data_IF_662462553372
#
_entry.id   IF_662462553372
#
_cell.length_a   1.000
_cell.length_b   1.000
_cell.length_c   1.000
_cell.angle_alpha   90.00
_cell.angle_beta   90.00
_cell.angle_gamma   90.00
#
_symmetry.space_group_name_H-M   'P 1'
#
loop_
_entity.id
_entity.type
_entity.pdbx_description
1 polymer ?
#
# COMPACT_ATOMS: atom_id res chain seq x y z
N UNK A 1 -20.60 10.20 -0.84
CA UNK A 1 -21.45 11.11 0.20
C UNK A 1 -21.74 11.34 1.39
N UNK A 2 -21.15 11.03 2.39
CA UNK A 2 -20.61 11.79 3.97
C UNK A 2 -19.86 12.61 3.78
N UNK A 3 -18.75 12.96 3.17
CA UNK A 3 -17.47 13.26 3.40
C UNK A 3 -18.23 15.19 3.80
N UNK A 4 -19.13 15.39 3.90
CA UNK A 4 -19.69 16.77 4.72
C UNK A 4 -19.80 16.44 6.21
N UNK A 5 -19.64 15.34 6.81
CA UNK A 5 -19.81 15.10 7.92
C UNK A 5 -18.22 15.49 8.73
N UNK A 6 -17.51 15.55 7.83
CA UNK A 6 -16.04 15.52 7.93
C UNK A 6 -15.73 16.98 8.20
N UNK A 7 -15.08 18.30 9.36
CA UNK A 7 -14.29 19.24 9.48
C UNK A 7 -13.51 19.13 8.03
N UNK A 8 -13.17 20.70 7.75
CA UNK A 8 -12.30 21.14 6.64
C UNK A 8 -11.09 20.68 6.66
N UNK A 9 -10.95 20.82 8.20
CA UNK A 9 -9.29 20.78 8.73
C UNK A 9 -9.01 19.52 8.82
N UNK A 10 -9.75 18.24 8.64
CA UNK A 10 -9.08 16.96 8.61
C UNK A 10 -8.28 16.28 7.79
N UNK A 11 -7.30 15.70 8.23
CA UNK A 11 -6.25 14.76 7.40
C UNK A 11 -6.96 13.88 7.08
N UNK A 12 -7.46 13.27 5.72
CA UNK A 12 -7.77 11.89 5.36
C UNK A 12 -6.88 10.99 4.67
N UNK A 13 -6.17 9.98 5.58
CA UNK A 13 -5.15 8.95 5.05
C UNK A 13 -5.68 8.21 4.13
N UNK A 14 -4.73 7.92 3.23
CA UNK A 14 -5.22 7.37 1.32
C UNK A 14 -4.31 5.90 1.84
N UNK A 15 -4.82 4.64 2.12
CA UNK A 15 -4.02 3.58 2.68
C UNK A 15 -4.23 3.40 1.23
N UNK A 16 -5.37 2.48 0.32
CA UNK A 16 -5.21 1.78 -1.08
C UNK A 16 -4.41 2.06 -1.95
N UNK A 17 -3.91 0.73 -1.89
CA UNK A 17 -2.44 0.73 -3.33
C UNK A 17 -2.86 0.88 -4.80
N UNK A 18 -4.34 0.58 -5.24
CA UNK A 18 -4.87 0.25 -6.31
C UNK A 18 -5.56 1.98 -6.64
N UNK A 19 -5.72 2.76 -6.44
CA UNK A 19 -6.01 4.34 -6.26
C UNK A 19 -4.78 4.97 -6.36
N UNK A 20 -4.71 6.08 -6.61
CA UNK A 20 -3.79 6.97 -6.32
C UNK A 20 -4.19 8.20 -5.86
N UNK A 21 -4.07 9.02 -5.41
CA UNK A 21 -3.78 10.55 -5.12
C UNK A 21 -4.95 11.25 -6.07
N UNK A 22 -4.82 11.21 -7.14
CA UNK A 22 -5.53 11.92 -8.40
C UNK A 22 -6.41 11.33 -8.26
N UNK A 23 -6.47 10.01 -8.17
CA UNK A 23 -8.02 9.00 -8.03
C UNK A 23 -9.16 9.75 -7.48
N UNK A 24 -8.41 9.88 -5.93
CA UNK A 24 -9.12 10.04 -4.70
C UNK A 24 -9.73 11.51 -4.45
N UNK A 25 -8.36 12.66 -5.13
CA UNK A 25 -8.70 13.92 -4.37
C UNK A 25 -9.82 14.54 -5.13
N UNK A 26 -10.52 13.70 -5.69
CA UNK A 26 -12.04 14.97 -6.13
C UNK A 26 -13.07 14.13 -5.36
N UNK A 27 -12.90 13.22 -4.66
CA UNK A 27 -13.85 12.96 -3.43
C UNK A 27 -13.74 13.61 -2.34
N UNK A 28 -12.39 13.85 -2.10
CA UNK A 28 -12.23 14.92 -0.69
C UNK A 28 -12.65 16.12 -0.37
N UNK A 29 -13.02 16.79 -1.44
CA UNK A 29 -13.57 18.17 -1.45
C UNK A 29 -12.66 19.11 -0.74
N UNK A 30 -11.23 19.58 -1.02
CA UNK A 30 -10.12 20.46 -0.88
C UNK A 30 -10.01 20.16 0.75
N UNK A 31 -10.23 18.56 1.29
CA UNK A 31 -9.59 18.07 2.43
C UNK A 31 -8.21 18.06 2.19
N UNK A 32 -7.01 18.12 3.06
CA UNK A 32 -5.77 17.24 3.01
C UNK A 32 -6.05 15.65 2.87
N UNK A 33 -5.44 15.34 1.74
CA UNK A 33 -5.33 14.04 1.38
C UNK A 33 -4.00 13.52 2.06
N UNK A 34 -3.78 12.45 2.45
CA UNK A 34 -2.26 12.34 2.90
C UNK A 34 -2.08 10.70 2.06
N UNK A 35 -1.36 10.34 1.07
CA UNK A 35 -1.05 9.10 0.41
C UNK A 35 -0.17 8.54 1.33
N UNK A 36 -0.71 7.01 2.05
CA UNK A 36 -0.21 6.11 2.86
C UNK A 36 0.11 4.30 2.17
N UNK A 37 0.67 4.37 1.77
CA UNK A 37 0.56 3.08 0.70
C UNK A 37 1.65 1.83 1.24
N UNK A 38 0.97 0.49 1.46
CA UNK A 38 1.64 -0.56 2.00
C UNK A 38 2.05 -0.96 1.01
N UNK A 39 3.61 -0.91 1.15
CA UNK A 39 4.35 -2.17 0.53
C UNK A 39 4.29 -3.78 0.49
N UNK A 40 3.95 -4.26 -0.36
CA UNK A 40 3.47 -5.92 -0.24
C UNK A 40 2.42 -5.75 -0.21
N UNK A 41 2.01 -7.45 0.45
CA UNK A 41 0.58 -7.78 0.81
C UNK A 41 0.07 -7.27 2.55
N UNK A 42 -0.64 -6.78 2.84
CA UNK A 42 -1.17 -6.54 4.27
C UNK A 42 -1.27 -7.39 5.20
N UNK A 43 -1.82 -8.86 4.40
CA UNK A 43 -1.98 -9.93 5.66
C UNK A 43 -0.73 -10.84 5.88
N UNK A 44 0.32 -10.80 4.97
CA UNK A 44 1.69 -11.03 5.08
C UNK A 44 2.29 -9.70 6.43
N UNK A 45 2.40 -9.07 5.76
CA UNK A 45 3.10 -7.69 6.80
C UNK A 45 2.86 -8.28 8.55
N UNK A 46 1.47 -7.91 8.74
CA UNK A 46 0.69 -8.74 9.61
C UNK A 46 1.23 -9.65 10.47
N UNK A 47 1.62 -11.00 9.80
CA UNK A 47 1.96 -12.01 10.44
C UNK A 47 3.53 -11.79 10.65
N UNK A 48 4.14 -10.85 9.43
CA UNK A 48 5.64 -10.74 9.54
C UNK A 48 6.31 -9.63 10.92
N UNK A 49 5.16 -9.12 11.49
CA UNK A 49 5.34 -8.09 12.13
C UNK A 49 6.17 -6.86 11.59
N UNK A 50 6.60 -6.42 10.46
CA UNK A 50 7.45 -6.02 9.46
C UNK A 50 6.26 -5.38 8.94
N UNK A 51 6.26 -4.62 8.61
CA UNK A 51 5.63 -3.26 7.26
C UNK A 51 6.11 -2.40 6.80
N UNK A 52 6.27 -2.27 5.65
CA UNK A 52 6.81 -0.79 5.22
C UNK A 52 5.41 0.18 4.57
N UNK A 53 5.69 1.40 5.02
CA UNK A 53 4.19 2.59 5.02
C UNK A 53 5.12 3.62 4.06
N UNK A 54 4.69 3.70 2.79
CA UNK A 54 4.98 4.75 1.95
C UNK A 54 4.04 5.99 2.15
N UNK A 55 4.91 7.30 2.39
CA UNK A 55 4.32 8.44 1.84
C UNK A 55 5.08 9.12 0.95
N UNK A 56 4.42 9.88 -0.27
CA UNK A 56 4.95 10.40 -0.86
C UNK A 56 6.17 11.41 -0.53
N UNK A 57 7.29 11.67 -1.18
CA UNK A 57 8.29 12.86 -0.86
C UNK A 57 7.91 13.89 -0.48
N UNK A 58 6.68 14.42 -1.11
CA UNK A 58 6.24 16.06 -1.04
C UNK A 58 5.39 16.02 0.50
N UNK A 59 4.87 14.73 0.65
CA UNK A 59 4.53 14.99 2.06
C UNK A 59 5.60 14.19 3.05
N UNK A 60 6.13 14.73 3.17
CA UNK A 60 7.94 14.45 4.01
C UNK A 60 7.55 15.20 4.98
N UNK A 61 7.25 15.95 5.09
CA UNK A 61 6.76 16.66 6.95
C UNK A 61 5.75 15.84 7.83
N UNK A 62 4.76 15.20 6.72
CA UNK A 62 4.11 14.36 8.18
C UNK A 62 4.97 13.15 8.27
N UNK A 63 6.10 12.60 8.04
CA UNK A 63 6.80 11.32 8.06
C UNK A 63 6.55 10.65 9.67
N UNK A 64 7.27 12.06 10.36
CA UNK A 64 7.34 11.81 11.76
C UNK A 64 5.68 10.93 12.31
N UNK A 65 4.73 12.14 12.18
CA UNK A 65 3.76 12.00 12.52
C UNK A 65 2.82 11.16 12.23
N UNK A 66 2.92 10.34 11.42
CA UNK A 66 2.37 8.61 10.40
C UNK A 66 3.33 7.56 11.23
N UNK A 67 4.58 8.22 11.10
CA UNK A 67 5.01 6.88 12.21
C UNK A 67 4.91 7.04 13.79
N UNK A 68 4.74 8.02 14.08
CA UNK A 68 3.96 7.87 15.43
C UNK A 68 2.60 7.53 15.55
N UNK A 69 1.77 7.82 15.01
CA UNK A 69 0.57 7.09 14.22
C UNK A 69 0.65 5.46 13.94
N UNK A 70 1.20 4.69 13.40
CA UNK A 70 1.75 3.52 13.06
C UNK A 70 3.28 3.10 13.17
N UNK A 71 3.11 2.87 14.74
CA UNK A 71 4.27 2.62 15.25
C UNK A 71 5.28 1.05 14.70
N UNK A 72 3.85 0.03 14.53
CA UNK A 72 4.52 -0.94 13.91
C UNK A 72 4.92 -1.22 13.02
N UNK A 73 4.96 0.28 11.69
CA UNK A 73 5.03 0.24 10.44
C UNK A 73 6.60 0.97 10.28
N UNK A 74 7.54 0.54 9.23
CA UNK A 74 8.35 1.23 8.92
C UNK A 74 7.85 2.58 7.78
N UNK A 75 7.92 4.07 8.35
CA UNK A 75 7.82 4.93 7.81
C UNK A 75 8.45 5.06 6.30
N UNK A 76 8.82 5.32 5.30
CA UNK A 76 9.37 5.72 4.15
C UNK A 76 9.17 6.60 3.23
N UNK A 77 9.86 7.53 2.35
CA UNK A 77 9.24 8.11 1.79
C UNK A 77 9.53 7.93 0.28
N UNK A 78 8.40 6.99 -0.60
CA UNK A 78 8.40 6.60 -2.14
C UNK A 78 6.89 7.01 -2.89
N UNK A 79 7.38 7.79 -3.93
CA UNK A 79 5.85 7.76 -4.85
C UNK A 79 5.09 7.12 -5.10
N UNK A 80 3.74 7.42 -5.21
CA UNK A 80 2.55 6.17 -4.55
C UNK A 80 2.62 5.22 -6.40
N UNK A 81 3.33 5.44 -7.56
CA UNK A 81 3.74 5.24 -8.54
C UNK A 81 4.91 3.89 -8.17
N UNK A 82 5.52 3.82 -7.76
CA UNK A 82 6.45 3.52 -7.72
C UNK A 82 6.46 2.18 -6.06
N UNK A 83 5.21 2.44 -5.49
CA UNK A 83 4.87 1.35 -4.90
C UNK A 83 3.69 0.77 -5.16
N UNK A 84 2.48 1.37 -6.37
CA UNK A 84 1.91 0.32 -7.16
C UNK A 84 2.72 0.08 -8.01
N UNK A 85 4.13 0.23 -8.51
CA UNK A 85 4.86 -0.82 -9.62
C UNK A 85 5.26 -1.91 -9.37
N UNK A 86 6.06 -1.92 -7.51
CA UNK A 86 6.68 -2.31 -6.88
C UNK A 86 5.56 -3.59 -6.71
N UNK A 87 4.42 -3.61 -5.81
CA UNK A 87 3.38 -4.22 -5.70
C UNK A 87 2.27 -5.05 -6.86
N UNK A 88 2.53 -4.65 -8.14
CA UNK A 88 2.09 -5.14 -9.64
C UNK A 88 3.11 -6.27 -9.87
N UNK A 89 4.39 -5.91 -9.83
CA UNK A 89 5.45 -6.61 -10.02
C UNK A 89 5.69 -7.74 -9.04
N UNK A 90 5.69 -7.88 -7.83
CA UNK A 90 5.50 -8.57 -6.60
C UNK A 90 4.73 -9.46 -6.83
N UNK A 91 2.72 -9.31 -7.54
CA UNK A 91 2.38 -9.89 -7.54
C UNK A 91 2.53 -10.82 -8.81
N UNK A 92 2.89 -10.49 -10.05
CA UNK A 92 3.33 -10.51 -11.52
C UNK A 92 4.04 -12.22 -10.90
N UNK A 93 5.38 -11.72 -10.49
CA UNK A 93 6.27 -12.94 -10.19
C UNK A 93 6.27 -13.89 -9.43
N UNK A 94 5.04 -13.38 -8.02
CA UNK A 94 4.25 -14.58 -7.08
C UNK A 94 3.55 -15.62 -7.95
N UNK A 95 2.83 -15.16 -8.45
CA UNK A 95 1.24 -15.84 -9.71
C UNK A 95 2.83 -16.73 -10.61
N UNK A 96 3.60 -15.80 -11.55
CA UNK A 96 5.08 -16.92 -12.00
C UNK A 96 5.31 -18.28 -11.64
N UNK A 97 5.84 -17.60 -10.37
CA UNK A 97 6.71 -18.81 -9.71
C UNK A 97 5.39 -20.15 -9.05
N UNK A 98 4.20 -19.53 -8.65
CA UNK A 98 3.10 -20.38 -8.84
C UNK A 98 3.37 -21.33 -9.26
N UNK A 99 2.83 -21.31 -10.87
CA UNK A 99 2.40 -21.62 -11.79
C UNK A 99 3.65 -22.72 -12.20
N UNK A 100 4.85 -22.28 -12.34
CA UNK A 100 5.91 -22.84 -12.23
C UNK A 100 5.99 -24.02 -11.30
N UNK A 101 5.52 -24.00 -10.05
CA UNK A 101 5.90 -24.90 -8.89
C UNK A 101 4.87 -26.19 -8.73
N UNK A 102 3.91 -25.61 -9.60
CA UNK A 102 2.85 -27.06 -10.05
C UNK A 102 3.16 -27.47 -11.15
N UNK A 103 3.83 -26.74 -11.79
CA UNK A 103 4.06 -27.60 -13.43
C UNK A 103 5.09 -28.07 -12.95
N UNK A 104 6.19 -28.07 -11.94
CA UNK A 104 7.50 -28.98 -11.84
C UNK A 104 6.81 -30.10 -11.11
N UNK A 105 5.66 -29.59 -10.19
CA UNK A 105 5.10 -30.72 -8.95
C UNK A 105 4.51 -32.00 -9.64
N UNK A 106 3.58 -31.81 -10.54
CA UNK A 106 2.98 -32.35 -12.02
C UNK A 106 3.84 -33.36 -12.38
N UNK A 107 4.97 -32.68 -13.26
CA UNK A 107 6.00 -33.59 -13.72
C UNK A 107 6.86 -34.61 -12.86
N UNK A 108 6.92 -34.41 -11.54
CA UNK A 108 7.86 -34.94 -10.43
C UNK A 108 6.98 -35.89 -9.66
N UNK A 109 5.30 -36.20 -9.80
CA UNK A 109 4.49 -36.90 -9.56
C UNK A 109 4.59 -36.35 -8.28
N UNK A 110 4.87 -35.05 -7.85
CA UNK A 110 4.57 -34.75 -6.32
C UNK A 110 3.10 -34.33 -5.77
N UNK A 111 2.27 -34.10 -6.84
CA UNK A 111 1.12 -34.01 -7.06
C UNK A 111 0.19 -34.47 -6.46
N UNK A 112 -0.38 -35.70 -6.02
CA UNK A 112 -1.62 -36.76 -6.00
C UNK A 112 -2.56 -36.23 -6.98
#
# INVERSE_FOLDING_TARGET
EHIHHLDEDVIIFHFATALLEKDVMPLVKGRTLLPCKLVGHAAQLLKDKDGLLAIPPECGHFKEKVQTLFPALRVELVSEEDVLAANKLATKETKKMLIQNETTAKEKKLSK
#
